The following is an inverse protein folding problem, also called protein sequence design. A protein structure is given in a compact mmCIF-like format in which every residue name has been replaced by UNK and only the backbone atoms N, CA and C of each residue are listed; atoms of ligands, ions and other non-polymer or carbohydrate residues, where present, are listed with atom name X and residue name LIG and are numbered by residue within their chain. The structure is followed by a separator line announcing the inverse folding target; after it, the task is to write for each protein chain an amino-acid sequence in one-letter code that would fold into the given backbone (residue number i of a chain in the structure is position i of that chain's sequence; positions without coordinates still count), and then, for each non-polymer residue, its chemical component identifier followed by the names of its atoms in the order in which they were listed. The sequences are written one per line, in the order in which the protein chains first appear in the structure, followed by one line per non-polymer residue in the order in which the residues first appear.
data_IF_900786327126
#
_entry.id   IF_900786327126
#
_cell.length_a   1.000
_cell.length_b   1.000
_cell.length_c   1.000
_cell.angle_alpha   90.00
_cell.angle_beta   90.00
_cell.angle_gamma   90.00
#
_symmetry.space_group_name_H-M   'P 1'
#
loop_
_entity.id
_entity.type
_entity.pdbx_description
1 polymer ?
#
# COMPACT_ATOMS: atom_id res chain seq x y z
N UNK A 1 18.91 -58.91 31.33
CA UNK A 1 18.28 -58.43 32.82
C UNK A 1 18.41 -56.92 32.50
N UNK A 2 16.90 -56.27 32.89
CA UNK A 2 16.97 -54.67 32.62
C UNK A 2 16.61 -54.31 31.25
N UNK A 3 15.08 -53.41 31.22
CA UNK A 3 14.38 -52.77 30.21
C UNK A 3 14.76 -52.05 30.92
N UNK A 4 15.03 -50.43 29.49
CA UNK A 4 15.07 -49.19 29.63
C UNK A 4 14.37 -48.60 28.96
N UNK A 5 12.57 -48.11 29.33
CA UNK A 5 11.93 -47.69 28.29
C UNK A 5 12.27 -46.01 28.34
N UNK A 6 12.16 -45.89 27.17
CA UNK A 6 12.41 -44.89 26.24
C UNK A 6 10.80 -44.02 26.53
N UNK A 7 10.85 -43.06 27.01
CA UNK A 7 9.87 -42.42 26.59
C UNK A 7 9.92 -40.78 25.64
N UNK A 8 9.04 -41.38 25.11
CA UNK A 8 8.76 -40.10 23.92
C UNK A 8 8.32 -39.02 24.22
N UNK A 9 8.89 -37.93 24.53
CA UNK A 9 8.45 -36.60 24.53
C UNK A 9 7.98 -36.01 23.19
N UNK A 10 6.31 -35.88 23.26
CA UNK A 10 5.35 -35.82 22.15
C UNK A 10 5.56 -33.98 21.92
N UNK A 11 6.25 -33.53 21.21
CA UNK A 11 6.40 -32.03 21.10
C UNK A 11 5.00 -31.51 20.78
N UNK A 12 4.06 -30.67 21.76
CA UNK A 12 3.49 -30.02 20.77
C UNK A 12 4.37 -28.81 20.08
N UNK A 13 3.25 -28.89 18.23
CA UNK A 13 3.19 -27.84 17.44
C UNK A 13 2.67 -26.61 17.84
N UNK A 14 3.17 -25.66 17.36
CA UNK A 14 2.40 -24.45 17.84
C UNK A 14 1.28 -24.23 17.09
N UNK A 15 -0.02 -24.40 17.59
CA UNK A 15 -1.09 -24.14 17.06
C UNK A 15 -1.45 -23.20 15.52
N UNK A 16 -2.09 -23.61 14.82
CA UNK A 16 -2.74 -23.36 13.81
C UNK A 16 -3.80 -22.14 14.72
N UNK A 17 -3.86 -21.08 13.42
CA UNK A 17 -4.61 -20.31 14.16
C UNK A 17 -5.94 -20.60 13.36
N UNK A 18 -6.90 -20.65 13.67
CA UNK A 18 -8.34 -20.87 12.68
C UNK A 18 -9.19 -19.35 12.47
N UNK A 19 -8.73 -19.40 10.94
CA UNK A 19 -9.99 -18.43 10.52
C UNK A 19 -9.64 -16.84 10.10
N UNK A 20 -9.16 -16.43 9.58
CA UNK A 20 -9.23 -15.40 8.76
C UNK A 20 -8.79 -15.45 7.56
N UNK A 21 -9.65 -14.88 6.12
CA UNK A 21 -9.60 -14.97 5.42
C UNK A 21 -7.92 -14.84 4.45
N UNK A 22 -7.26 -15.32 3.79
CA UNK A 22 -6.18 -15.16 3.88
C UNK A 22 -6.49 -13.97 2.25
N UNK A 23 -6.34 -12.89 2.86
CA UNK A 23 -5.68 -11.83 1.81
C UNK A 23 -4.37 -12.15 1.34
N UNK A 24 -3.90 -12.17 0.00
CA UNK A 24 -2.31 -12.06 -0.14
C UNK A 24 -2.03 -11.21 0.52
N UNK A 25 -0.56 -11.34 1.53
CA UNK A 25 0.49 -10.87 2.22
C UNK A 25 0.72 -9.62 1.57
N UNK A 26 0.15 -8.98 1.08
CA UNK A 26 0.44 -6.86 0.75
C UNK A 26 1.97 -6.70 2.07
N UNK A 27 3.14 -7.18 1.09
CA UNK A 27 4.25 -6.92 1.99
C UNK A 27 4.95 -5.18 1.86
N UNK A 28 4.81 -4.71 1.11
CA UNK A 28 5.68 -3.27 0.72
C UNK A 28 4.72 -2.29 -0.07
N UNK A 29 4.22 -1.11 0.78
CA UNK A 29 4.17 -0.22 -0.30
C UNK A 29 4.94 0.65 -1.06
N UNK A 30 4.49 1.12 -2.36
CA UNK A 30 5.69 1.64 -3.16
C UNK A 30 4.99 2.98 -3.41
N UNK A 31 5.83 4.18 -3.76
CA UNK A 31 5.42 5.12 -3.91
C UNK A 31 6.62 6.26 -4.80
N UNK A 32 6.36 7.15 -5.60
CA UNK A 32 6.77 8.41 -5.80
C UNK A 32 7.64 9.39 -4.62
N UNK A 33 6.17 10.00 -3.63
CA UNK A 33 6.74 10.85 -3.00
C UNK A 33 6.47 11.80 -3.13
N UNK A 34 5.62 12.47 -4.67
CA UNK A 34 5.02 14.00 -4.40
C UNK A 34 3.91 13.66 -3.47
N UNK A 35 3.19 15.27 -3.46
CA UNK A 35 2.14 15.59 -2.54
C UNK A 35 1.26 15.35 -3.06
N UNK A 36 -0.08 14.70 -1.87
CA UNK A 36 -1.03 14.03 -2.30
C UNK A 36 -1.01 12.28 -2.30
N UNK A 37 -1.56 11.70 -3.31
CA UNK A 37 -1.75 10.88 -3.00
C UNK A 37 -0.35 9.88 -3.04
N UNK A 38 0.49 9.95 -3.68
CA UNK A 38 1.97 9.11 -3.88
C UNK A 38 2.59 9.14 -2.02
N UNK A 39 2.05 10.71 -1.31
CA UNK A 39 3.22 10.86 0.09
C UNK A 39 2.10 10.24 0.83
N UNK A 40 0.27 10.47 0.89
CA UNK A 40 -0.08 9.21 2.08
C UNK A 40 0.27 8.60 1.88
N UNK A 41 0.61 7.62 0.67
CA UNK A 41 0.56 6.48 1.08
C UNK A 41 2.41 5.90 1.87
N UNK A 42 2.98 6.51 1.87
CA UNK A 42 4.23 6.34 2.72
C UNK A 42 3.63 7.12 3.51
N UNK A 43 3.24 7.88 4.36
CA UNK A 43 3.03 8.51 5.65
C UNK A 43 1.96 7.69 6.57
N UNK A 44 0.98 6.42 6.03
CA UNK A 44 -0.02 5.93 6.39
C UNK A 44 1.13 4.46 7.02
N UNK A 45 2.20 4.15 5.82
CA UNK A 45 2.55 3.03 6.17
C UNK A 45 4.09 3.40 7.20
N UNK A 46 4.66 4.48 7.28
CA UNK A 46 5.74 4.59 8.33
C UNK A 46 5.26 4.99 9.48
N UNK A 47 3.43 5.73 9.98
CA UNK A 47 2.90 5.52 10.73
C UNK A 47 2.37 4.10 11.71
N UNK A 48 2.10 2.63 10.73
CA UNK A 48 1.72 1.49 11.34
C UNK A 48 3.27 0.56 10.89
N UNK A 49 4.47 1.19 10.86
CA UNK A 49 5.61 0.69 10.46
C UNK A 49 6.02 -0.54 9.41
N UNK A 50 4.49 -0.17 8.34
CA UNK A 50 4.83 -1.05 7.36
C UNK A 50 6.23 -0.73 6.72
N UNK A 51 6.79 -2.07 5.79
CA UNK A 51 7.66 -1.73 4.46
C UNK A 51 7.09 -0.88 3.55
N UNK A 52 7.87 0.03 3.20
CA UNK A 52 7.55 1.10 2.18
C UNK A 52 8.73 1.99 1.37
N UNK A 53 8.61 2.41 0.60
CA UNK A 53 9.86 2.98 -0.53
C UNK A 53 9.01 3.27 -1.91
N UNK A 54 10.55 3.42 -2.95
CA UNK A 54 10.01 3.82 -4.36
C UNK A 54 10.82 4.27 -4.71
N UNK A 55 10.84 4.97 -6.10
CA UNK A 55 11.59 5.60 -6.81
C UNK A 55 11.10 7.28 -6.97
N UNK A 56 12.02 8.06 -6.43
CA UNK A 56 11.71 9.53 -6.81
C UNK A 56 12.73 10.10 -8.28
N UNK A 57 12.36 11.24 -8.12
CA UNK A 57 13.56 12.07 -9.18
C UNK A 57 14.89 12.44 -8.81
N UNK A 58 15.86 12.41 -9.25
CA UNK A 58 16.95 12.64 -9.16
C UNK A 58 16.93 14.62 -8.40
N UNK A 59 17.77 14.60 -7.00
CA UNK A 59 17.35 15.91 -6.66
C UNK A 59 16.40 15.78 -5.33
N UNK A 60 14.97 14.51 -5.40
CA UNK A 60 14.87 14.16 -4.49
C UNK A 60 13.18 15.41 -4.54
N UNK A 61 12.97 15.79 -5.77
CA UNK A 61 12.18 16.81 -6.42
C UNK A 61 10.82 16.08 -6.14
N UNK A 62 9.82 17.50 -5.36
CA UNK A 62 8.17 17.51 -5.42
C UNK A 62 7.57 18.66 -5.43
N UNK A 63 6.56 19.27 -5.93
CA UNK A 63 5.83 20.31 -5.78
C UNK A 63 6.41 21.37 -4.91
N UNK A 64 6.14 20.68 -3.46
CA UNK A 64 6.13 21.41 -2.44
C UNK A 64 7.73 21.85 -2.23
N UNK A 65 8.84 21.31 -2.77
CA UNK A 65 10.20 21.31 -2.63
C UNK A 65 11.09 19.88 -2.66
N UNK A 66 12.15 20.05 -1.89
CA UNK A 66 12.77 18.47 -1.55
C UNK A 66 12.20 17.34 -0.70
N UNK A 67 11.84 16.61 -0.98
CA UNK A 67 11.03 15.37 -0.33
C UNK A 67 12.02 14.63 1.11
N UNK A 68 11.53 14.40 1.97
CA UNK A 68 11.99 14.77 3.12
C UNK A 68 13.24 13.64 3.21
N UNK A 69 14.05 13.35 4.32
CA UNK A 69 14.57 12.16 4.00
C UNK A 69 13.91 10.88 5.06
N UNK A 70 12.88 11.31 6.05
CA UNK A 70 12.14 10.14 6.60
C UNK A 70 11.46 8.92 5.46
N UNK A 71 11.23 9.33 4.32
CA UNK A 71 10.60 8.59 3.11
C UNK A 71 12.38 8.36 2.39
N UNK A 72 12.22 6.53 2.47
CA UNK A 72 13.36 5.72 2.15
C UNK A 72 13.00 5.97 0.56
N UNK A 73 13.68 6.34 -0.41
CA UNK A 73 13.32 6.20 -1.50
C UNK A 73 14.69 6.22 -2.40
N UNK A 74 14.58 5.77 -3.02
CA UNK A 74 16.13 6.03 -4.63
C UNK A 74 15.88 6.59 -5.07
N UNK A 75 16.95 7.72 -5.52
CA UNK A 75 17.05 8.60 -6.89
C UNK A 75 17.12 8.34 -8.09
N UNK A 76 16.19 8.42 -9.03
CA UNK A 76 16.44 7.99 -10.82
C UNK A 76 17.28 8.87 -11.47
N UNK A 77 18.14 8.25 -12.46
CA UNK A 77 19.21 8.86 -13.10
C UNK A 77 18.79 10.41 -13.39
N UNK A 78 17.65 10.71 -13.46
CA UNK A 78 16.97 11.83 -14.44
C UNK A 78 15.92 12.36 -13.59
N UNK A 79 16.13 13.64 -13.79
CA UNK A 79 15.13 14.45 -13.06
C UNK A 79 13.80 14.56 -13.82
N UNK A 80 13.50 13.71 -14.39
CA UNK A 80 12.21 13.68 -15.42
C UNK A 80 11.16 12.86 -14.06
N UNK A 81 10.25 13.58 -14.09
CA UNK A 81 9.01 12.87 -12.91
C UNK A 81 8.78 11.29 -13.64
N UNK A 82 8.79 11.74 -15.20
CA UNK A 82 8.10 10.39 -16.22
C UNK A 82 9.09 9.01 -15.48
N UNK A 83 10.47 8.74 -15.57
CA UNK A 83 11.27 7.77 -15.34
C UNK A 83 10.93 7.49 -13.49
N UNK A 84 10.83 8.17 -12.95
CA UNK A 84 10.29 7.54 -11.70
C UNK A 84 9.31 6.82 -11.34
N UNK A 85 7.94 7.72 -12.35
CA UNK A 85 6.56 7.22 -12.58
C UNK A 85 6.74 5.75 -12.95
N UNK A 86 7.40 5.69 -14.59
CA UNK A 86 7.46 4.26 -15.26
C UNK A 86 8.25 3.31 -13.90
N UNK A 87 9.21 3.26 -13.03
CA UNK A 87 9.84 2.53 -12.40
C UNK A 87 9.19 2.23 -11.32
N UNK A 88 8.72 2.54 -10.97
CA UNK A 88 7.41 2.65 -9.77
C UNK A 88 6.84 1.53 -10.36
N UNK A 89 5.86 1.72 -11.51
CA UNK A 89 5.20 0.35 -11.81
C UNK A 89 5.91 -0.73 -12.07
N UNK A 90 7.17 -0.92 -13.07
CA UNK A 90 8.15 -1.35 -13.51
C UNK A 90 8.35 -2.34 -12.80
N UNK A 91 8.78 -1.78 -11.36
CA UNK A 91 9.33 -2.51 -9.87
C UNK A 91 8.45 -3.72 -8.66
N UNK A 92 6.69 -3.39 -9.35
CA UNK A 92 6.18 -3.13 -8.51
C UNK A 92 5.28 -4.45 -9.32
N UNK A 93 4.21 -5.10 -8.45
CA UNK A 93 3.24 -6.21 -8.62
C UNK A 93 2.18 -5.83 -9.40
N UNK A 94 1.63 -4.66 -9.21
CA UNK A 94 0.17 -3.71 -9.35
C UNK A 94 0.18 -2.38 -8.94
N UNK A 95 -0.39 -1.55 -9.43
CA UNK A 95 -1.11 -0.04 -9.25
C UNK A 95 -1.80 0.50 -8.73
N UNK A 96 -2.19 1.20 -8.26
CA UNK A 96 -3.47 1.86 -7.69
C UNK A 96 -3.38 2.99 -7.82
N UNK A 97 -4.22 4.12 -8.37
CA UNK A 97 -3.66 5.21 -8.99
C UNK A 97 -5.13 5.91 -8.11
N UNK A 98 -5.11 6.87 -7.13
CA UNK A 98 -6.14 7.73 -6.40
C UNK A 98 -6.67 9.23 -6.82
N UNK A 99 -7.55 9.36 -7.30
CA UNK A 99 -8.45 11.12 -7.80
C UNK A 99 -9.25 11.33 -6.98
N UNK A 100 -9.56 12.72 -6.89
CA UNK A 100 -10.93 13.09 -6.63
C UNK A 100 -11.93 13.09 -7.58
N UNK A 101 -11.41 13.46 -8.53
CA UNK A 101 -12.17 13.32 -10.32
C UNK A 101 -12.19 12.46 -10.59
N UNK A 102 -13.37 12.38 -11.34
CA UNK A 102 -13.79 11.01 -11.87
C UNK A 102 -12.73 10.55 -12.87
N UNK A 103 -12.00 11.21 -13.29
CA UNK A 103 -11.14 10.79 -14.66
C UNK A 103 -9.61 11.34 -14.02
N UNK A 104 -8.87 9.96 -14.10
CA UNK A 104 -7.10 10.23 -14.24
C UNK A 104 -7.03 11.25 -15.20
N UNK A 105 -6.36 12.40 -15.03
CA UNK A 105 -5.38 13.18 -15.98
C UNK A 105 -3.86 13.45 -15.73
N UNK A 106 -3.04 13.87 -16.87
CA UNK A 106 -1.61 13.95 -16.25
C UNK A 106 -1.14 13.29 -16.05
N UNK A 107 -0.35 13.78 -14.49
CA UNK A 107 0.30 12.27 -13.85
C UNK A 107 -0.17 10.95 -13.59
N UNK A 108 -1.17 10.95 -13.63
CA UNK A 108 -1.97 10.07 -13.22
C UNK A 108 -2.46 9.22 -14.03
N UNK A 109 -2.75 9.96 -14.90
CA UNK A 109 -3.27 9.22 -16.61
C UNK A 109 -2.06 8.55 -17.34
N UNK A 110 -0.57 9.27 -17.29
CA UNK A 110 0.62 8.60 -17.01
C UNK A 110 1.08 7.41 -16.68
N UNK A 111 0.55 7.33 -15.20
CA UNK A 111 0.72 6.10 -14.28
C UNK A 111 -0.45 4.93 -15.05
N UNK A 112 -1.01 4.78 -15.36
CA UNK A 112 -2.43 4.36 -16.06
C UNK A 112 -1.49 3.23 -17.15
N UNK A 113 -1.13 4.72 -18.05
CA UNK A 113 -0.76 4.14 -19.58
C UNK A 113 0.99 3.03 -19.04
N UNK A 114 1.74 3.59 -17.98
CA UNK A 114 2.62 3.13 -18.09
C UNK A 114 2.33 1.51 -17.08
N UNK A 115 1.27 1.18 -16.30
CA UNK A 115 0.97 -0.21 -16.03
C UNK A 115 0.18 -0.55 -17.63
N UNK A 116 -0.61 -0.64 -18.10
CA UNK A 116 -0.56 -1.11 -19.78
C UNK A 116 0.50 -1.64 -20.45
N UNK A 117 1.64 -0.53 -20.58
CA UNK A 117 2.37 -0.51 -21.18
C UNK A 117 3.52 -1.88 -20.85
N UNK A 118 3.79 -2.50 -19.08
CA UNK A 118 4.46 -3.12 -18.65
C UNK A 118 3.44 -4.32 -18.52
N UNK A 119 2.38 -4.30 -18.79
CA UNK A 119 1.03 -5.49 -18.57
C UNK A 119 1.08 -5.69 -17.24
N UNK A 120 1.16 -4.72 -16.89
CA UNK A 120 0.60 -4.56 -14.78
C UNK A 120 -0.65 -4.27 -14.33
N UNK A 121 -1.35 -4.85 -13.08
CA UNK A 121 -2.68 -4.82 -13.08
C UNK A 121 -3.02 -3.49 -12.66
N UNK A 122 -3.88 -2.84 -12.82
CA UNK A 122 -4.16 -1.15 -12.47
C UNK A 122 -5.31 -1.08 -11.86
N UNK A 123 -5.57 -0.29 -10.85
CA UNK A 123 -7.07 0.03 -10.03
C UNK A 123 -7.11 1.49 -10.11
N UNK A 124 -8.03 2.10 -10.72
CA UNK A 124 -8.32 3.58 -11.11
C UNK A 124 -9.29 3.68 -9.85
N UNK A 125 -8.95 4.18 -8.26
CA UNK A 125 -10.03 4.68 -7.30
C UNK A 125 -10.07 6.22 -7.51
N UNK A 126 -11.68 6.56 -7.79
CA UNK A 126 -12.09 7.73 -7.75
C UNK A 126 -12.99 8.36 -6.92
N UNK A 127 -13.05 9.48 -5.67
CA UNK A 127 -14.13 9.74 -5.03
C UNK A 127 -15.19 9.89 -5.49
N UNK A 128 -15.47 10.45 -6.71
CA UNK A 128 -16.86 10.69 -7.12
C UNK A 128 -16.68 9.40 -8.38
N UNK A 129 -16.77 8.04 -8.49
CA UNK A 129 -16.97 7.47 -8.72
C UNK A 129 -18.04 6.60 -8.33
N UNK A 130 -19.30 6.74 -8.74
CA UNK A 130 -20.60 5.78 -7.84
C UNK A 130 -20.66 4.78 -7.67
N UNK A 131 -20.05 3.92 -8.34
CA UNK A 131 -19.32 2.39 -8.93
C UNK A 131 -18.93 1.79 -7.59
N UNK A 132 -18.62 2.44 -6.71
CA UNK A 132 -18.11 1.66 -5.66
C UNK A 132 -18.40 2.03 -4.12
N UNK A 133 -19.49 1.50 -3.73
CA UNK A 133 -19.97 1.67 -2.15
C UNK A 133 -19.19 1.41 -1.08
N UNK A 134 -18.23 0.61 -1.69
CA UNK A 134 -17.05 0.41 -0.18
C UNK A 134 -15.50 0.74 -1.26
N UNK A 135 -14.61 1.86 -1.68
CA UNK A 135 -13.43 1.91 -2.25
C UNK A 135 -12.67 0.96 -1.82
N UNK A 136 -12.16 1.33 -0.15
CA UNK A 136 -11.33 0.27 0.31
C UNK A 136 -11.83 -0.87 -0.05
N UNK A 137 -13.09 -1.79 0.37
CA UNK A 137 -12.93 -2.95 0.37
C UNK A 137 -12.49 -3.33 -1.28
N UNK A 138 -12.76 -2.62 -2.38
CA UNK A 138 -12.10 -2.71 -3.35
C UNK A 138 -10.87 -2.83 -3.94
N UNK A 139 -10.19 -1.74 -2.75
CA UNK A 139 -8.88 -2.06 -3.25
C UNK A 139 -8.17 -3.43 -2.71
N UNK A 140 -8.69 -3.80 -1.49
CA UNK A 140 -8.44 -5.12 -0.80
C UNK A 140 -8.85 -6.33 -2.09
N UNK A 141 -9.84 -6.29 -2.53
CA UNK A 141 -10.22 -6.95 -3.45
C UNK A 141 -8.98 -7.15 -5.05
N UNK A 142 -8.85 -5.92 -5.21
CA UNK A 142 -7.69 -5.81 -6.37
C UNK A 142 -6.58 -6.13 -6.09
N UNK A 143 -5.83 -6.37 -5.00
CA UNK A 143 -4.98 -6.50 -4.66
C UNK A 143 -5.11 -8.31 -3.86
N UNK A 144 -5.59 -8.96 -3.75
CA UNK A 144 -5.96 -10.27 -3.49
C UNK A 144 -6.08 -10.72 -4.76
N UNK A 145 -7.53 -10.60 -5.99
CA UNK A 145 -7.09 -11.42 -6.97
C UNK A 145 -6.31 -11.20 -8.08
N UNK A 146 -5.58 -9.97 -7.55
CA UNK A 146 -3.67 -10.51 -8.51
C UNK A 146 -2.45 -11.26 -7.61
N UNK A 147 -3.04 -11.02 -6.47
CA UNK A 147 -1.73 -11.75 -5.37
C UNK A 147 -0.75 -10.72 -5.60
N UNK A 148 -0.63 -9.34 -5.26
CA UNK A 148 -0.21 -8.41 -5.42
C UNK A 148 0.41 -7.99 -3.66
N UNK A 149 1.93 -8.45 -3.83
CA UNK A 149 3.13 -8.58 -2.73
C UNK A 149 3.53 -6.76 -2.36
N UNK A 150 4.06 -6.17 -3.78
CA UNK A 150 4.16 -4.68 -4.08
C UNK A 150 3.35 -3.82 -4.41
N UNK A 151 2.65 -3.09 -3.61
CA UNK A 151 1.71 -2.30 -4.35
C UNK A 151 2.37 -0.97 -4.67
N UNK A 152 2.54 -0.31 -6.28
CA UNK A 152 2.70 1.01 -6.11
C UNK A 152 1.11 1.81 -6.31
N UNK A 153 1.66 3.26 -4.83
CA UNK A 153 0.23 3.75 -4.76
C UNK A 153 0.44 5.21 -5.72
N UNK A 154 -0.60 5.87 -6.49
CA UNK A 154 0.57 6.98 -6.96
C UNK A 154 -1.11 7.72 -7.62
N UNK A 155 -1.34 9.06 -8.01
CA UNK A 155 -2.35 10.01 -7.97
C UNK A 155 -2.13 11.24 -7.96
N UNK A 156 -3.34 11.79 -7.70
CA UNK A 156 -3.39 13.34 -7.83
C UNK A 156 -1.83 14.05 -6.93
N UNK A 157 -1.67 14.83 -7.01
CA UNK A 157 -0.80 15.94 -6.24
C UNK A 157 -1.70 16.93 -5.36
N UNK A 158 -1.59 16.98 -4.25
CA UNK A 158 -2.50 18.00 -3.29
C UNK A 158 -2.53 19.39 -4.06
N UNK A 159 -1.84 19.97 -4.67
CA UNK A 159 -2.09 21.40 -5.46
C UNK A 159 -3.34 21.19 -6.41
N UNK A 160 -3.10 19.95 -7.03
CA UNK A 160 -4.18 19.49 -8.00
C UNK A 160 -5.39 19.57 -7.76
N UNK A 161 -5.71 18.31 -6.35
CA UNK A 161 -6.79 18.00 -5.92
C UNK A 161 -7.08 18.36 -4.26
N UNK A 162 -6.90 19.43 -3.84
CA UNK A 162 -7.02 19.40 -2.44
C UNK A 162 -8.11 18.40 -1.52
N UNK A 163 -7.15 18.20 -0.83
CA UNK A 163 -7.82 16.75 0.26
C UNK A 163 -7.67 15.57 -0.63
N UNK A 164 -6.96 15.06 -1.52
CA UNK A 164 -6.30 13.98 -1.93
C UNK A 164 -5.45 13.06 -1.17
N UNK A 165 -4.68 14.18 -0.20
CA UNK A 165 -3.65 13.43 0.64
C UNK A 165 -4.78 12.31 1.86
N UNK A 166 -5.22 13.42 2.14
CA UNK A 166 -6.51 12.98 3.24
C UNK A 166 -7.20 11.84 3.16
N UNK A 167 -7.90 11.90 1.74
CA UNK A 167 -8.61 10.82 1.23
C UNK A 167 -7.72 9.17 1.21
N UNK A 168 -6.92 9.80 0.38
CA UNK A 168 -5.93 8.47 -0.21
C UNK A 168 -5.52 7.98 1.27
N UNK A 169 -5.09 8.37 2.40
CA UNK A 169 -4.09 8.05 3.80
C UNK A 169 -5.46 7.43 4.29
N UNK A 170 -6.77 7.58 4.70
CA UNK A 170 -7.67 7.37 5.48
C UNK A 170 -8.18 5.86 4.56
N UNK A 171 -8.39 5.76 3.34
CA UNK A 171 -8.97 5.08 2.26
C UNK A 171 -7.52 3.53 2.35
N UNK A 172 -6.61 3.69 2.55
CA UNK A 172 -5.28 2.62 2.79
C UNK A 172 -5.26 2.18 4.01
N UNK A 173 -5.50 2.85 5.02
CA UNK A 173 -5.84 3.05 6.40
C UNK A 173 -6.21 1.93 6.99
N UNK A 174 -7.81 2.24 6.22
CA UNK A 174 -9.32 1.27 6.51
C UNK A 174 -9.05 0.35 5.72
N UNK A 175 -8.40 -0.15 4.37
CA UNK A 175 -7.93 -0.96 3.44
C UNK A 175 -7.05 -1.94 4.53
N UNK A 176 -5.95 -2.06 5.11
CA UNK A 176 -4.70 -2.89 5.46
C UNK A 176 -4.81 -2.96 6.85
N UNK A 177 -4.75 -1.53 7.83
CA UNK A 177 -4.20 -1.42 8.89
C UNK A 177 -5.52 -1.60 9.97
N UNK A 178 -6.86 -0.97 9.23
CA UNK A 178 -7.81 -1.05 10.59
C UNK A 178 -7.98 -2.09 11.40
N UNK A 179 -7.77 -3.14 11.01
CA UNK A 179 -7.96 -4.41 12.29
C UNK A 179 -6.44 -4.15 13.38
N UNK A 180 -5.83 -3.91 13.05
CA UNK A 180 -4.50 -3.45 13.79
C UNK A 180 -4.92 -2.81 14.89
N UNK A 181 -5.52 -1.56 14.75
CA UNK A 181 -5.87 -0.27 16.05
C UNK A 181 -6.96 -0.77 16.73
N UNK A 182 -7.91 -1.90 16.52
CA UNK A 182 -9.16 -1.92 16.76
C UNK A 182 -9.03 -3.46 17.38
N UNK A 183 -7.78 -4.38 17.57
CA UNK A 183 -7.87 -5.67 18.20
C UNK A 183 -7.55 -5.20 19.16
N UNK A 184 -6.79 -4.74 20.05
CA UNK A 184 -6.14 -5.16 20.97
C UNK A 184 -7.12 -4.67 22.48
N UNK A 185 -8.23 -4.57 22.06
CA UNK A 185 -8.93 -4.54 23.22
C UNK A 185 -10.52 -4.97 23.70
N UNK A 186 -10.69 -6.37 23.60
CA UNK A 186 -11.14 -7.28 24.38
C UNK A 186 -10.84 -8.44 25.70
N UNK A 187 -9.50 -7.57 26.03
CA UNK A 187 -9.77 -7.83 27.70
C UNK A 187 -11.65 -8.01 28.54
N UNK A 188 -11.98 -9.08 28.45
CA UNK A 188 -13.05 -9.76 29.19
C UNK A 188 -13.21 -8.90 30.46
N UNK A 189 -13.94 -8.78 30.86
CA UNK A 189 -13.91 -8.27 32.71
C UNK A 189 -13.60 -9.68 33.77
N UNK A 190 -12.76 -9.41 34.05
CA UNK A 190 -12.27 -10.88 35.50
C UNK A 190 -13.73 -10.82 36.13
N UNK A 191 -14.57 -12.12 36.53
CA UNK A 191 -14.79 -12.51 37.10
C UNK A 191 -14.08 -12.85 38.74
N UNK A 192 -15.00 -11.83 39.46
CA UNK A 192 -14.50 -11.75 40.90
C UNK A 192 -15.50 -12.72 41.59
#
# INVERSE_FOLDING_TARGET
MKNESSVKISGREPGRSVGGGKFPELEKLISGGQTGADRAALDVAIRHGFPNGGWCPKGRRAEDGRIGGQYRLFETPSENYLQRTEWNVRDTDGTVVFTLSKEATGGSLRTINFARKHKKPCLHVSAVFAGYTNPSLKLQQFVAEHGIRRLNVAGSRESKEPGVWKWTYQLIEEAFFWHSVHGAHIGGPGKG
#
